data_IF_515581401190
#
_entry.id   IF_515581401190
#
_cell.length_a   1.000
_cell.length_b   1.000
_cell.length_c   1.000
_cell.angle_alpha   90.00
_cell.angle_beta   90.00
_cell.angle_gamma   90.00
#
_symmetry.space_group_name_H-M   'P 1'
#
loop_
_entity.id
_entity.type
_entity.pdbx_description
1 polymer ?
#
# COMPACT_ATOMS: atom_id res chain seq x y z
N UNK A 1 11.10 20.77 -21.16
CA UNK A 1 10.17 19.87 -21.07
C UNK A 1 9.99 18.23 -20.17
N UNK A 2 11.66 18.07 -19.64
CA UNK A 2 11.97 16.88 -19.22
C UNK A 2 10.86 16.47 -18.10
N UNK A 3 10.17 17.41 -17.28
CA UNK A 3 9.37 17.33 -15.82
C UNK A 3 8.27 16.72 -15.89
N UNK A 4 7.36 16.67 -17.02
CA UNK A 4 6.77 15.81 -17.33
C UNK A 4 6.24 14.53 -17.58
N UNK A 5 7.26 14.36 -18.28
CA UNK A 5 7.36 12.43 -18.25
C UNK A 5 7.88 11.78 -16.85
N UNK A 6 8.66 12.58 -16.09
CA UNK A 6 9.07 11.18 -14.66
C UNK A 6 8.04 11.49 -14.07
N UNK A 7 6.80 12.22 -14.06
CA UNK A 7 5.74 12.70 -13.17
C UNK A 7 4.93 11.22 -13.67
N UNK A 8 4.65 11.74 -14.80
CA UNK A 8 3.50 10.68 -15.75
C UNK A 8 4.05 9.03 -15.69
N UNK A 9 5.34 8.84 -15.46
CA UNK A 9 5.64 7.45 -15.31
C UNK A 9 5.55 6.88 -13.96
N UNK A 10 5.75 7.74 -13.06
CA UNK A 10 5.75 7.28 -11.76
C UNK A 10 4.03 7.42 -10.90
N UNK A 11 2.95 8.23 -11.82
CA UNK A 11 1.58 8.09 -11.74
C UNK A 11 1.27 6.48 -12.28
N UNK A 12 2.25 6.16 -13.11
CA UNK A 12 1.48 5.12 -13.90
C UNK A 12 2.15 3.72 -13.29
N UNK A 13 3.47 3.84 -12.70
CA UNK A 13 4.10 2.78 -11.35
C UNK A 13 3.09 2.73 -10.14
N UNK A 14 2.61 3.71 -9.87
CA UNK A 14 2.25 3.77 -8.66
C UNK A 14 0.41 2.86 -8.78
N UNK A 15 0.22 3.42 -9.94
CA UNK A 15 -1.29 3.31 -10.61
C UNK A 15 -1.24 1.76 -10.49
N UNK A 16 -0.22 0.60 -10.93
CA UNK A 16 -0.39 -0.54 -11.01
C UNK A 16 0.19 -1.08 -9.88
N UNK A 17 1.23 -1.09 -8.84
CA UNK A 17 1.27 -0.98 -7.52
C UNK A 17 -0.14 -0.81 -6.92
N UNK A 18 -0.97 0.34 -6.60
CA UNK A 18 -2.33 0.45 -6.18
C UNK A 18 -3.48 -0.38 -6.60
N UNK A 19 -3.00 -0.99 -7.84
CA UNK A 19 -3.95 -1.96 -8.22
C UNK A 19 -3.52 -3.56 -7.98
N UNK A 20 -2.44 -3.87 -7.75
CA UNK A 20 -1.90 -5.21 -7.23
C UNK A 20 -1.99 -5.23 -5.93
N UNK A 21 -1.63 -4.20 -4.79
CA UNK A 21 -2.42 -3.85 -3.36
C UNK A 21 -3.79 -4.72 -3.27
N UNK A 22 -4.71 -3.95 -4.13
CA UNK A 22 -6.39 -3.57 -4.14
C UNK A 22 -6.62 -5.50 -4.26
N UNK A 23 -5.87 -6.01 -5.33
CA UNK A 23 -6.18 -7.08 -5.70
C UNK A 23 -5.89 -7.74 -4.50
N UNK A 24 -4.58 -8.15 -4.28
CA UNK A 24 -4.24 -8.99 -2.88
C UNK A 24 -5.04 -8.80 -1.72
N UNK A 25 -5.48 -7.64 -1.19
CA UNK A 25 -6.10 -7.19 -0.06
C UNK A 25 -7.94 -7.63 -0.40
N UNK A 26 -8.11 -7.72 -1.23
CA UNK A 26 -9.47 -8.18 -1.50
C UNK A 26 -9.44 -9.92 -1.71
N UNK A 27 -8.21 -10.66 -2.14
CA UNK A 27 -8.65 -11.89 -1.91
C UNK A 27 -7.81 -12.39 -0.22
N UNK A 28 -7.63 -11.68 0.46
CA UNK A 28 -6.83 -11.42 2.29
C UNK A 28 -7.50 -11.13 3.14
N UNK A 29 -8.24 -9.79 2.80
CA UNK A 29 -8.50 -8.93 3.57
C UNK A 29 -8.05 -8.29 4.10
N UNK A 30 -6.58 -8.59 4.58
CA UNK A 30 -5.97 -8.10 5.46
C UNK A 30 -4.19 -7.50 4.77
N UNK A 31 -3.29 -6.59 5.02
CA UNK A 31 -1.98 -7.12 4.34
C UNK A 31 -0.79 -6.78 4.90
N UNK A 32 0.14 -6.89 6.00
CA UNK A 32 1.01 -6.04 6.34
C UNK A 32 1.71 -5.03 4.99
N UNK A 33 1.91 -3.97 5.35
CA UNK A 33 2.62 -3.25 4.90
C UNK A 33 3.88 -3.40 3.83
N UNK A 34 4.96 -4.47 4.55
CA UNK A 34 5.41 -5.15 3.60
C UNK A 34 4.98 -5.97 2.24
N UNK A 35 3.79 -6.11 2.05
CA UNK A 35 3.59 -5.90 0.86
C UNK A 35 3.10 -5.32 -0.41
N UNK A 36 3.22 -4.13 0.07
CA UNK A 36 2.81 -2.75 -0.42
C UNK A 36 4.76 -2.48 -1.00
N UNK A 37 5.71 -2.50 -0.11
CA UNK A 37 7.08 -2.19 -0.40
C UNK A 37 7.28 -3.86 -1.25
N UNK A 38 7.09 -4.60 -1.13
CA UNK A 38 7.21 -5.67 -2.03
C UNK A 38 6.89 -5.57 -3.40
N UNK A 39 5.74 -4.92 -3.66
CA UNK A 39 5.34 -4.58 -5.13
C UNK A 39 6.12 -3.14 -5.51
N UNK A 40 6.33 -2.06 -4.77
CA UNK A 40 7.18 -0.99 -5.20
C UNK A 40 8.21 -1.26 -5.63
N UNK A 41 9.13 -2.73 -4.65
CA UNK A 41 10.04 -3.18 -5.21
C UNK A 41 10.37 -3.64 -6.78
N UNK A 42 8.97 -4.54 -7.08
CA UNK A 42 9.09 -5.14 -8.47
C UNK A 42 8.83 -4.17 -9.53
N UNK A 43 8.18 -2.90 -9.15
CA UNK A 43 7.83 -1.97 -10.34
C UNK A 43 9.39 -1.17 -10.04
N UNK A 44 10.11 -0.58 -9.38
CA UNK A 44 11.00 0.00 -9.28
C UNK A 44 12.59 -0.63 -8.84
N UNK A 45 12.81 -2.12 -9.60
CA UNK A 45 13.91 -2.81 -9.10
C UNK A 45 15.23 -2.10 -8.78
N UNK A 46 15.28 -0.76 -9.58
CA UNK A 46 16.89 -0.25 -9.82
C UNK A 46 16.64 0.98 -8.80
N UNK A 47 15.47 1.38 -7.74
CA UNK A 47 15.75 2.68 -7.10
C UNK A 47 16.55 2.39 -5.41
N UNK A 48 16.79 3.69 -5.14
CA UNK A 48 17.25 3.88 -3.87
C UNK A 48 16.32 3.02 -2.64
N UNK A 49 16.92 2.78 -1.28
CA UNK A 49 15.85 2.62 -0.51
C UNK A 49 15.20 3.34 -0.14
N UNK A 50 15.95 4.73 0.12
CA UNK A 50 14.86 6.14 -0.08
C UNK A 50 14.02 6.17 -1.04
N UNK A 51 14.12 5.93 -1.97
CA UNK A 51 13.07 5.85 -3.01
C UNK A 51 11.97 5.14 -2.58
N UNK A 52 11.74 3.74 -2.60
CA UNK A 52 11.06 2.45 -2.38
C UNK A 52 10.40 3.23 -1.12
N UNK A 53 11.02 3.46 -0.03
CA UNK A 53 10.42 3.75 1.38
C UNK A 53 9.37 5.37 0.89
N UNK A 54 9.46 6.18 0.20
CA UNK A 54 8.88 7.28 -0.41
C UNK A 54 7.98 6.69 -0.68
N UNK A 55 7.89 5.94 -2.00
CA UNK A 55 7.14 5.52 -2.89
C UNK A 55 6.21 4.03 -2.05
N UNK A 56 6.37 3.46 -1.17
CA UNK A 56 5.78 2.67 -0.53
C UNK A 56 4.77 3.39 0.43
N UNK A 57 5.16 4.43 0.99
CA UNK A 57 4.90 5.57 1.94
C UNK A 57 3.28 6.23 1.10
N UNK A 58 3.78 6.88 0.30
CA UNK A 58 2.63 7.91 -0.77
C UNK A 58 1.57 6.51 -1.74
N UNK A 59 2.24 5.08 -1.61
CA UNK A 59 1.20 4.56 -2.37
C UNK A 59 0.01 4.26 -0.96
N UNK A 60 0.74 3.45 0.20
CA UNK A 60 -0.37 4.09 0.95
C UNK A 60 -1.23 4.79 2.07
N UNK A 61 -0.30 6.18 1.73
CA UNK A 61 -1.42 7.65 1.91
C UNK A 61 -2.55 7.60 0.66
N UNK A 62 -2.40 7.12 -1.08
CA UNK A 62 -3.46 7.77 -1.55
C UNK A 62 -4.41 6.71 -1.17
N UNK A 63 -3.91 5.24 -0.83
CA UNK A 63 -4.70 4.10 -0.63
C UNK A 63 -5.94 4.92 0.24
N UNK A 64 -5.59 5.61 1.43
CA UNK A 64 -6.15 5.40 2.45
C UNK A 64 -6.79 7.30 2.36
N UNK A 65 -6.40 7.89 1.53
CA UNK A 65 -6.77 9.23 1.22
C UNK A 65 -8.20 8.71 0.72
N UNK A 66 -7.95 7.63 -0.59
CA UNK A 66 -9.07 7.56 -1.40
C UNK A 66 -10.33 7.06 -0.76
N UNK A 67 -10.34 6.23 0.89
CA UNK A 67 -10.47 5.37 1.28
C UNK A 67 -11.13 3.79 0.64
N UNK A 68 -9.93 3.70 0.61
CA UNK A 68 -9.81 2.23 -0.30
C UNK A 68 -9.42 1.07 0.67
N UNK A 69 -8.36 1.67 1.58
CA UNK A 69 -8.02 0.67 2.33
C UNK A 69 -8.00 1.33 4.04
N UNK A 70 -8.58 0.90 5.18
CA UNK A 70 -8.13 1.42 6.28
C UNK A 70 -6.47 1.11 7.04
N UNK A 71 -6.13 1.77 7.94
CA UNK A 71 -4.67 1.81 8.20
C UNK A 71 -4.93 1.31 10.04
N UNK A 72 -4.08 0.50 10.01
CA UNK A 72 -4.52 -0.48 11.60
C UNK A 72 -3.35 -1.22 12.07
N UNK A 73 -3.38 -2.33 13.27
CA UNK A 73 -2.45 -3.43 13.38
C UNK A 73 -3.17 -4.29 14.38
N UNK A 74 -2.32 -5.51 14.14
CA UNK A 74 -2.74 -6.70 14.45
C UNK A 74 -2.81 -6.68 16.16
N UNK A 75 -3.82 -5.76 16.50
CA UNK A 75 -3.28 -5.46 17.96
C UNK A 75 -4.24 -5.34 19.16
N UNK A 76 -5.56 -6.03 17.81
CA UNK A 76 -6.81 -6.55 19.37
C UNK A 76 -6.59 -7.69 19.58
N UNK A 77 -7.62 -8.00 20.70
CA UNK A 77 -7.57 -9.39 21.47
C UNK A 77 -7.38 -10.79 20.62
N UNK A 78 -6.75 -11.24 21.30
CA UNK A 78 -6.41 -12.20 20.05
C UNK A 78 -5.69 -12.64 18.84
N UNK A 79 -4.77 -11.04 18.50
CA UNK A 79 -4.42 -10.82 17.31
C UNK A 79 -4.83 -10.20 16.15
N UNK A 80 -6.58 -9.73 16.62
CA UNK A 80 -7.39 -9.37 15.41
C UNK A 80 -6.57 -8.20 14.74
N UNK A 81 -6.76 -7.43 14.03
CA UNK A 81 -6.65 -6.49 13.32
C UNK A 81 -7.90 -5.27 13.83
N UNK A 82 -7.17 -4.13 14.20
CA UNK A 82 -7.85 -2.49 14.84
C UNK A 82 -7.78 -2.01 13.83
N UNK A 83 -8.49 -1.55 13.74
CA UNK A 83 -8.41 -0.05 12.85
C UNK A 83 -7.49 1.24 13.97
N UNK A 84 -6.86 2.02 13.13
CA UNK A 84 -6.72 3.41 14.32
C UNK A 84 -7.81 4.22 13.86
N UNK A 85 -8.38 5.03 15.03
CA UNK A 85 -9.47 5.79 15.13
C UNK A 85 -8.63 7.50 15.42
N UNK A 86 -7.71 7.52 14.07
CA UNK A 86 -7.05 8.76 13.97
C UNK A 86 -7.18 8.90 12.43
N UNK A 87 -6.48 10.80 12.13
CA UNK A 87 -6.41 11.03 10.58
C UNK A 87 -5.76 10.26 10.12
N UNK A 88 -5.76 10.09 8.58
CA UNK A 88 -4.78 9.42 8.23
C UNK A 88 -3.16 9.87 8.28
N UNK A 89 -2.72 11.55 8.73
CA UNK A 89 -1.32 12.06 8.98
C UNK A 89 -0.98 11.44 9.83
N UNK A 90 -1.84 10.98 11.22
CA UNK A 90 -1.33 10.66 12.18
C UNK A 90 -1.06 9.07 12.05
N UNK A 91 -1.86 8.19 11.00
CA UNK A 91 -1.53 7.43 10.99
C UNK A 91 0.00 6.45 10.15
N UNK A 92 -0.47 7.52 9.41
CA UNK A 92 1.63 7.82 8.22
C UNK A 92 2.35 7.97 9.08
N UNK A 93 2.35 8.76 10.36
CA UNK A 93 3.39 9.06 11.03
C UNK A 93 3.62 8.00 11.76
N UNK A 94 2.95 7.07 12.45
CA UNK A 94 3.12 6.13 12.77
C UNK A 94 4.16 4.85 11.89
N UNK A 95 3.52 4.54 11.08
CA UNK A 95 3.69 3.81 9.65
C UNK A 95 5.20 4.28 9.60
N UNK A 96 5.74 5.25 9.25
CA UNK A 96 6.80 6.11 8.74
C UNK A 96 8.38 5.82 10.12
N UNK A 97 7.40 5.88 11.56
CA UNK A 97 8.18 5.91 12.66
C UNK A 97 8.63 4.41 12.78
N UNK A 98 7.85 3.64 12.01
CA UNK A 98 8.66 1.84 12.89
C UNK A 98 9.34 1.29 11.19
N UNK A 99 8.67 1.68 9.91
CA UNK A 99 8.97 1.12 8.57
C UNK A 99 10.61 1.73 7.90
N UNK A 100 10.77 3.34 8.22
CA UNK A 100 11.79 3.96 8.12
C UNK A 100 13.06 3.93 8.41
N UNK A 101 13.30 3.78 10.17
CA UNK A 101 14.60 3.29 11.22
C UNK A 101 14.83 1.95 11.12
N UNK A 102 13.25 0.96 10.79
CA UNK A 102 13.99 -0.29 10.98
C UNK A 102 14.47 -0.85 9.52
N UNK A 103 14.14 -0.26 8.81
CA UNK A 103 14.34 -0.59 7.06
C UNK A 103 15.04 -2.06 7.22
N UNK A 104 16.34 -1.75 7.59
CA UNK A 104 17.32 -2.78 7.11
C UNK A 104 17.26 -3.93 8.59
N UNK A 105 16.65 -4.03 9.16
CA UNK A 105 15.96 -5.10 9.72
C UNK A 105 14.79 -5.37 9.80
N UNK A 106 14.35 -6.05 9.01
CA UNK A 106 13.46 -6.34 8.95
C UNK A 106 12.48 -7.10 9.62
N UNK A 107 12.80 -7.96 10.80
CA UNK A 107 12.05 -8.34 11.85
C UNK A 107 11.46 -7.68 13.14
N UNK A 108 12.35 -6.16 12.74
CA UNK A 108 11.35 -5.01 13.74
C UNK A 108 10.14 -4.30 13.13
N UNK A 109 9.78 -4.43 11.99
CA UNK A 109 8.94 -3.72 11.01
C UNK A 109 8.12 -4.27 10.40
N UNK A 110 8.34 -5.44 9.88
CA UNK A 110 7.33 -6.25 8.84
C UNK A 110 5.90 -6.27 9.08
N UNK A 111 6.20 -6.87 10.72
CA UNK A 111 4.87 -6.51 10.93
C UNK A 111 4.43 -5.44 12.08
N UNK A 112 4.89 -4.44 11.77
CA UNK A 112 4.60 -3.23 12.41
C UNK A 112 3.00 -2.96 12.23
N UNK A 113 2.42 -2.79 10.95
CA UNK A 113 1.79 -2.30 10.51
C UNK A 113 0.70 -3.04 9.27
N UNK A 114 -0.42 -2.83 9.15
CA UNK A 114 -1.68 -3.47 8.41
C UNK A 114 -2.32 -2.06 7.55
N UNK A 115 -2.25 -3.04 6.64
CA UNK A 115 -3.88 -2.32 6.18
C UNK A 115 -5.03 -3.22 5.61
N UNK A 116 -6.22 -2.80 5.86
CA UNK A 116 -7.31 -3.29 5.44
C UNK A 116 -8.29 -3.12 4.36
N UNK A 117 -8.68 -4.05 3.52
CA UNK A 117 -9.42 -3.01 2.46
C UNK A 117 -10.84 -3.43 2.81
N UNK A 118 -11.42 -2.00 2.24
CA UNK A 118 -12.69 -1.03 2.60
C UNK A 118 -13.48 -1.94 1.45
N UNK A 119 -15.05 -1.78 1.73
CA UNK A 119 -15.75 -2.30 1.23
C UNK A 119 -15.96 -1.24 -0.33
N UNK A 120 -15.21 0.04 -0.35
CA UNK A 120 -14.86 0.81 -1.56
C UNK A 120 -13.86 0.22 -2.47
N UNK A 121 -12.58 0.09 -1.20
CA UNK A 121 -11.49 -0.63 -2.15
C UNK A 121 -12.09 -2.36 -2.81
N UNK A 122 -12.78 -3.31 -2.06
CA UNK A 122 -13.62 -4.18 -2.87
C UNK A 122 -14.12 -3.68 -4.01
N UNK A 123 -14.92 -3.07 -3.99
CA UNK A 123 -15.59 -2.54 -5.22
C UNK A 123 -14.50 -2.27 -6.44
N UNK A 124 -13.58 -1.33 -5.88
CA UNK A 124 -13.08 -1.21 -6.97
C UNK A 124 -11.94 -2.41 -7.85
N UNK A 125 -11.47 -2.64 -6.59
CA UNK A 125 -10.59 -4.01 -6.91
C UNK A 125 -11.30 -5.25 -8.22
N UNK A 126 -12.85 -5.39 -7.49
CA UNK A 126 -14.03 -6.24 -8.62
C UNK A 126 -13.83 -5.15 -10.11
N UNK A 127 -14.09 -4.24 -10.25
CA UNK A 127 -14.14 -3.43 -11.74
C UNK A 127 -12.59 -3.82 -12.41
N UNK A 128 -11.09 -3.61 -11.87
CA UNK A 128 -10.31 -3.91 -12.38
C UNK A 128 -10.10 -5.74 -12.71
N UNK A 129 -10.52 -6.55 -11.79
CA UNK A 129 -10.87 -7.78 -12.34
C UNK A 129 -11.65 -7.68 -13.51
N UNK A 130 -12.82 -7.27 -13.70
CA UNK A 130 -13.84 -7.24 -15.02
C UNK A 130 -13.07 -6.50 -15.94
N UNK A 131 -12.55 -5.89 -16.04
CA UNK A 131 -11.54 -4.82 -16.81
C UNK A 131 -10.53 -5.88 -17.25
N UNK A 132 -9.38 -6.61 -16.42
CA UNK A 132 -8.65 -7.51 -17.32
C UNK A 132 -9.34 -8.55 -17.61
N UNK A 133 -10.63 -9.36 -17.27
CA UNK A 133 -11.34 -10.59 -18.37
C UNK A 133 -11.62 -9.84 -19.78
N UNK A 134 -12.43 -8.73 -19.26
CA UNK A 134 -13.08 -8.29 -21.06
C UNK A 134 -12.06 -7.46 -21.59
N UNK A 135 -10.66 -7.47 -21.24
CA UNK A 135 -9.15 -7.07 -22.15
C UNK A 135 -8.70 -8.13 -23.19
N UNK A 136 -9.27 -9.54 -22.82
CA UNK A 136 -8.65 -10.77 -23.38
C UNK A 136 -9.84 -11.43 -24.40
N UNK A 137 -11.18 -10.86 -24.30
CA UNK A 137 -12.24 -11.28 -25.50
C UNK A 137 -12.01 -10.16 -26.66
#
# INVERSE_FOLDING_TARGET
>A
MIKNQGIERMTTARDKVRQEVLLDAAAGDELPITAVDYYVKQQHSSASVSGIQDETLATIRSLAEDGLVALGAMSGEGGRWEAWDEPVDASMQRITDWYVPHYDDPPAWVFSSWIKITDKGRQVARELEAKSRGSLT
#
